data_IF_497216666090
#
_entry.id   IF_497216666090
#
_cell.length_a   1.000
_cell.length_b   1.000
_cell.length_c   1.000
_cell.angle_alpha   90.00
_cell.angle_beta   90.00
_cell.angle_gamma   90.00
#
_symmetry.space_group_name_H-M   'P 1'
#
loop_
_entity.id
_entity.type
_entity.pdbx_description
1 polymer ?
#
# COMPACT_ATOMS: atom_id res chain seq x y z
N UNK A 1 8.00 6.04 -5.58
CA UNK A 1 6.39 5.31 -5.99
C UNK A 1 5.94 6.05 -7.30
N UNK A 2 5.38 5.59 -8.35
CA UNK A 2 5.02 6.37 -9.25
C UNK A 2 3.05 6.40 -9.51
N UNK A 3 3.03 4.64 -8.88
CA UNK A 3 1.42 4.21 -8.44
C UNK A 3 1.15 3.94 -7.16
N UNK A 4 -0.09 3.75 -6.94
CA UNK A 4 -0.58 3.01 -6.02
C UNK A 4 -0.31 1.60 -6.42
N UNK A 5 -0.58 0.77 -7.49
CA UNK A 5 -0.70 -0.41 -8.47
C UNK A 5 1.46 -0.84 -7.88
N UNK A 6 2.46 -0.06 -8.21
CA UNK A 6 3.41 -0.26 -8.32
C UNK A 6 4.03 -0.58 -6.69
N UNK A 7 3.60 0.31 -5.92
CA UNK A 7 3.08 0.02 -4.31
C UNK A 7 3.15 -1.27 -3.78
N UNK A 8 1.55 -1.31 -4.04
CA UNK A 8 1.58 -2.88 -3.59
C UNK A 8 1.92 -4.08 -4.50
N UNK A 9 2.40 -4.03 -5.57
CA UNK A 9 3.23 -5.30 -6.44
C UNK A 9 4.31 -5.62 -5.55
N UNK A 10 5.27 -4.59 -4.77
CA UNK A 10 6.45 -4.60 -4.15
C UNK A 10 5.67 -5.04 -2.88
N UNK A 11 4.91 -4.76 -2.18
CA UNK A 11 3.94 -4.88 -0.96
C UNK A 11 4.08 -6.81 -0.89
N UNK A 12 3.65 -7.00 -1.39
CA UNK A 12 2.41 -8.30 -1.86
C UNK A 12 4.17 -9.33 -2.04
N UNK A 13 5.06 -8.70 -2.62
CA UNK A 13 6.10 -9.80 -2.91
C UNK A 13 7.18 -9.84 -1.93
N UNK A 14 6.71 -9.44 -0.85
CA UNK A 14 7.70 -9.13 0.16
C UNK A 14 6.97 -9.27 1.74
N UNK A 15 5.84 -9.81 1.38
CA UNK A 15 4.97 -9.50 2.99
C UNK A 15 5.22 -10.33 4.17
N UNK A 16 5.84 -10.82 4.83
CA UNK A 16 5.92 -11.58 6.32
C UNK A 16 5.12 -12.34 6.76
N UNK A 17 3.93 -11.70 6.85
CA UNK A 17 2.86 -12.01 7.96
C UNK A 17 1.73 -12.41 7.39
N UNK A 18 1.36 -13.44 7.67
CA UNK A 18 -0.26 -13.90 7.56
C UNK A 18 -1.40 -12.95 7.34
N UNK A 19 -1.31 -12.30 8.65
CA UNK A 19 -2.25 -11.85 9.77
C UNK A 19 -2.38 -9.94 9.37
N UNK A 20 -1.27 -9.43 8.57
CA UNK A 20 -1.11 -7.88 8.44
C UNK A 20 -2.72 -7.48 8.50
N UNK A 21 -3.57 -6.82 9.27
CA UNK A 21 -4.84 -6.01 9.23
C UNK A 21 -4.43 -4.59 8.10
N UNK A 22 -3.52 -4.41 8.14
CA UNK A 22 -2.98 -3.00 7.58
C UNK A 22 -2.84 -3.08 5.84
N UNK A 23 -2.23 -4.81 5.95
CA UNK A 23 -2.13 -5.24 4.28
C UNK A 23 -3.58 -5.58 3.63
N UNK A 24 -4.36 -6.20 4.24
CA UNK A 24 -5.84 -6.63 4.55
C UNK A 24 -6.71 -5.07 3.75
N UNK A 25 -6.54 -4.33 4.33
CA UNK A 25 -7.06 -3.27 4.56
C UNK A 25 -6.30 -2.08 3.19
N UNK A 26 -4.91 -2.39 2.63
CA UNK A 26 -4.43 -2.08 1.96
C UNK A 26 -4.65 -2.44 -0.28
N UNK A 27 -4.73 -4.42 0.15
CA UNK A 27 -5.40 -4.53 -0.92
C UNK A 27 -6.66 -4.41 -1.03
N UNK A 28 -7.86 -4.22 -0.39
CA UNK A 28 -9.32 -3.53 -0.42
C UNK A 28 -9.05 -1.93 -0.77
N UNK A 29 -8.14 -1.24 -0.50
CA UNK A 29 -7.99 0.33 -0.67
C UNK A 29 -7.57 0.13 -2.36
N UNK A 30 -6.73 -0.50 -2.50
CA UNK A 30 -5.86 -0.99 -4.16
C UNK A 30 -7.36 -1.22 -5.22
N UNK A 31 -7.99 -2.57 -4.65
CA UNK A 31 -8.98 -2.74 -5.50
C UNK A 31 -10.39 -1.36 -5.64
N UNK A 32 -10.54 -0.67 -4.83
CA UNK A 32 -11.48 0.45 -4.62
C UNK A 32 -10.91 1.53 -5.20
N UNK A 33 -9.94 1.59 -5.71
CA UNK A 33 -9.16 2.66 -6.58
C UNK A 33 -9.47 2.12 -8.43
N UNK A 34 -9.46 1.13 -8.83
CA UNK A 34 -9.83 -0.11 -9.50
C UNK A 34 -11.14 0.33 -10.31
N UNK A 35 -12.41 0.41 -8.60
CA UNK A 35 -13.64 0.58 -9.53
C UNK A 35 -14.11 1.78 -8.97
N UNK A 36 -12.94 3.12 -9.03
CA UNK A 36 -13.38 4.28 -9.13
C UNK A 36 -13.80 4.76 -7.11
N UNK A 37 -14.16 4.06 -6.10
CA UNK A 37 -14.94 4.16 -5.34
C UNK A 37 -13.72 4.88 -3.63
N UNK A 38 -12.23 4.67 -4.12
CA UNK A 38 -11.26 5.05 -3.39
C UNK A 38 -10.15 5.60 -4.11
N UNK A 39 -9.79 6.99 -3.49
CA UNK A 39 -9.02 7.95 -4.14
C UNK A 39 -7.31 6.83 -4.48
N UNK A 40 -6.89 7.16 -4.89
CA UNK A 40 -5.38 7.12 -5.24
C UNK A 40 -4.63 7.41 -3.71
N UNK A 41 -5.21 8.87 -3.43
CA UNK A 41 -4.22 8.91 -2.17
C UNK A 41 -4.77 8.54 -0.69
N UNK A 42 -5.71 8.11 -0.60
CA UNK A 42 -6.47 7.06 -0.06
C UNK A 42 -5.56 5.83 0.11
N UNK A 43 -5.90 4.95 -0.80
CA UNK A 43 -5.09 3.86 -1.33
C UNK A 43 -3.48 3.78 -1.23
N UNK A 44 -3.00 5.07 -1.21
CA UNK A 44 -1.28 5.23 -0.89
C UNK A 44 -1.58 5.00 0.38
N UNK A 45 -2.41 5.70 1.38
CA UNK A 45 -2.18 5.66 2.71
C UNK A 45 -2.50 4.68 3.18
N UNK A 46 -3.37 3.87 3.00
CA UNK A 46 -3.24 2.23 3.13
C UNK A 46 -2.32 1.78 2.77
N UNK A 47 -1.24 1.75 2.29
CA UNK A 47 0.08 1.06 1.44
C UNK A 47 0.93 0.97 2.67
N UNK A 48 1.05 2.69 3.27
CA UNK A 48 2.02 2.97 3.68
C UNK A 48 2.03 2.39 5.12
N UNK A 49 0.52 2.49 5.95
CA UNK A 49 0.18 1.78 7.24
C UNK A 49 0.75 0.27 6.69
N UNK A 50 0.59 -0.30 5.94
CA UNK A 50 0.89 -1.57 5.35
C UNK A 50 2.65 -2.12 5.63
N UNK A 51 3.39 -1.30 4.91
CA UNK A 51 4.51 -1.00 4.88
C UNK A 51 5.31 -0.65 6.09
N UNK A 52 4.41 0.10 7.23
CA UNK A 52 4.95 0.47 8.74
C UNK A 52 4.49 -1.27 9.35
N UNK A 53 3.28 -1.50 9.51
CA UNK A 53 2.94 -2.74 9.90
C UNK A 53 4.48 -4.06 9.41
N UNK A 54 4.80 -4.16 8.07
CA UNK A 54 5.56 -5.43 7.91
C UNK A 54 7.02 -4.67 8.27
N UNK A 55 7.04 -3.25 9.52
CA UNK A 55 8.61 -2.85 9.30
C UNK A 55 9.26 -2.69 8.05
N UNK A 56 8.55 -2.62 6.94
CA UNK A 56 8.96 -2.28 5.50
C UNK A 56 9.97 -1.19 5.52
N UNK A 57 11.07 -0.45 5.19
CA UNK A 57 11.75 0.74 5.12
C UNK A 57 11.31 1.06 3.86
N UNK A 58 10.08 2.33 4.09
CA UNK A 58 9.95 2.81 3.13
C UNK A 58 10.72 4.56 2.64
N UNK A 59 11.12 5.24 1.65
CA UNK A 59 11.44 6.47 1.52
C UNK A 59 10.10 6.85 0.88
N UNK A 60 9.51 7.94 1.95
CA UNK A 60 8.28 9.20 1.80
C UNK A 60 8.93 10.25 1.02
N UNK A 61 9.97 9.93 0.46
CA UNK A 61 11.15 10.90 -0.53
C UNK A 61 10.63 11.29 -2.10
N UNK A 62 9.39 11.99 -1.67
CA UNK A 62 8.90 12.99 -2.91
C UNK A 62 9.92 14.29 -2.48
N UNK A 63 11.13 14.08 -2.82
CA UNK A 63 12.30 15.67 -2.87
C UNK A 63 12.40 15.73 -4.39
N UNK A 64 11.30 16.58 -4.59
CA UNK A 64 11.74 17.45 -5.58
C UNK A 64 11.11 17.23 -7.05
#
# INVERSE_FOLDING_TARGET
>A
MRSAKQAFDLLSAHWPFSDGKAYIAALEACEGVDDGHVSDESARASILLALKEAEIPYSTDTER
#
